data_IF_348672552412
#
_entry.id   IF_348672552412
#
_cell.length_a   1.000
_cell.length_b   1.000
_cell.length_c   1.000
_cell.angle_alpha   90.00
_cell.angle_beta   90.00
_cell.angle_gamma   90.00
#
_symmetry.space_group_name_H-M   'P 1'
#
loop_
_entity.id
_entity.type
_entity.pdbx_description
1 polymer ?
#
# COMPACT_ATOMS: atom_id res chain seq x y z
N UNK A 1 -4.49 10.30 -15.71
CA UNK A 1 -3.25 10.23 -15.44
C UNK A 1 -3.05 8.39 -15.03
N UNK A 2 -3.95 8.20 -13.99
CA UNK A 2 -3.11 6.96 -13.25
C UNK A 2 -4.37 5.94 -14.11
N UNK A 3 -6.17 5.57 -14.51
CA UNK A 3 -6.93 5.37 -14.88
C UNK A 3 -6.08 5.17 -16.72
N UNK A 4 -5.91 5.82 -17.50
CA UNK A 4 -5.14 5.78 -18.52
C UNK A 4 -3.66 5.19 -18.87
N UNK A 5 -2.94 4.96 -17.54
CA UNK A 5 -1.65 4.53 -17.07
C UNK A 5 -1.30 2.55 -17.98
N UNK A 6 -0.64 2.25 -17.91
CA UNK A 6 0.00 0.76 -18.59
C UNK A 6 -0.17 0.23 -17.10
N UNK A 7 -0.34 0.47 -16.03
CA UNK A 7 -0.41 0.18 -14.89
C UNK A 7 -1.03 -1.66 -14.68
N UNK A 8 -1.33 -2.50 -14.48
CA UNK A 8 -2.24 -3.27 -14.77
C UNK A 8 -2.95 -3.73 -13.42
N UNK A 9 -2.54 -3.13 -12.27
CA UNK A 9 -3.26 -3.37 -11.07
C UNK A 9 -3.74 -4.64 -10.71
N UNK A 10 -5.11 -4.62 -10.07
CA UNK A 10 -5.93 -6.30 -10.12
C UNK A 10 -6.71 -6.00 -10.25
N UNK A 11 -7.02 -7.41 -11.41
CA UNK A 11 -7.84 -8.08 -12.21
C UNK A 11 -9.35 -8.39 -11.04
N UNK A 12 -10.29 -7.75 -10.78
CA UNK A 12 -10.96 -7.84 -10.22
C UNK A 12 -12.00 -9.22 -11.43
N UNK A 13 -13.10 -9.52 -10.61
CA UNK A 13 -13.61 -10.88 -11.51
C UNK A 13 -14.15 -10.58 -12.67
N UNK A 14 -14.98 -11.39 -13.38
CA UNK A 14 -14.84 -11.28 -15.31
C UNK A 14 -15.72 -10.23 -15.80
N UNK A 15 -16.36 -9.00 -15.11
CA UNK A 15 -16.91 -8.06 -15.55
C UNK A 15 -16.44 -6.73 -14.81
N UNK A 16 -15.77 -6.81 -13.64
CA UNK A 16 -15.14 -5.72 -12.99
C UNK A 16 -13.54 -5.79 -13.52
N UNK A 17 -13.66 -4.08 -14.67
CA UNK A 17 -12.66 -4.27 -14.97
C UNK A 17 -11.26 -3.98 -14.41
N UNK A 18 -10.18 -3.67 -14.30
CA UNK A 18 -8.89 -3.44 -13.90
C UNK A 18 -8.93 -2.70 -12.28
N UNK A 19 -8.57 -2.91 -11.25
CA UNK A 19 -8.62 -1.70 -10.06
C UNK A 19 -7.14 -1.39 -9.68
N UNK A 20 -7.16 0.25 -10.00
CA UNK A 20 -5.77 0.41 -10.14
C UNK A 20 -5.84 1.55 -8.44
N UNK A 21 -6.76 1.95 -8.44
CA UNK A 21 -6.76 2.96 -7.25
C UNK A 21 -7.95 3.26 -6.65
N UNK A 22 -8.20 2.96 -4.99
CA UNK A 22 -8.77 3.56 -4.31
C UNK A 22 -8.99 4.71 -3.71
N UNK A 23 -9.78 5.89 -4.02
CA UNK A 23 -9.28 6.76 -3.32
C UNK A 23 -10.57 7.48 -2.11
N UNK A 24 -10.24 7.58 -0.79
CA UNK A 24 -11.24 7.99 -0.06
C UNK A 24 -10.50 9.22 0.70
N UNK A 25 -11.36 10.71 0.72
CA UNK A 25 -10.93 11.66 1.30
C UNK A 25 -9.80 12.25 0.86
N UNK A 26 -8.90 11.89 1.88
CA UNK A 26 -7.43 12.59 1.49
C UNK A 26 -6.73 11.18 1.49
N UNK A 27 -7.02 10.06 2.24
CA UNK A 27 -6.46 8.27 1.49
C UNK A 27 -6.63 8.09 0.03
N UNK A 28 -5.62 7.64 0.30
CA UNK A 28 -5.02 6.71 -1.59
C UNK A 28 -4.67 5.99 -1.52
N UNK A 29 -4.92 4.40 -1.71
CA UNK A 29 -4.56 3.54 -1.80
C UNK A 29 -4.24 2.96 -3.37
N UNK A 30 -3.38 2.55 -3.70
CA UNK A 30 -2.93 2.11 -5.55
C UNK A 30 -2.84 0.43 -5.24
N UNK A 31 -2.95 -0.02 -6.35
CA UNK A 31 -2.74 -1.54 -6.18
C UNK A 31 -1.89 -1.88 -7.47
N UNK A 32 -1.23 -2.23 -7.25
CA UNK A 32 -0.54 -2.47 -7.77
C UNK A 32 0.30 -4.51 -8.71
N UNK A 33 -0.13 -4.62 -9.70
CA UNK A 33 0.14 -6.25 -9.87
C UNK A 33 1.63 -6.60 -9.61
N UNK A 34 2.54 -8.18 -9.55
CA UNK A 34 3.35 -8.25 -9.55
C UNK A 34 4.44 -7.84 -10.94
N UNK A 35 3.47 -7.56 -12.35
CA UNK A 35 4.05 -7.53 -13.05
C UNK A 35 3.82 -5.86 -13.41
N UNK A 36 3.52 -5.11 -12.48
CA UNK A 36 3.56 -3.11 -12.72
C UNK A 36 5.25 -2.94 -11.85
N UNK A 37 5.72 -1.84 -12.56
CA UNK A 37 7.00 -1.28 -11.85
C UNK A 37 6.62 -0.08 -10.92
N UNK A 38 7.68 -0.23 -9.69
CA UNK A 38 7.21 0.61 -8.82
C UNK A 38 7.55 2.04 -9.79
N UNK A 39 8.79 2.11 -10.24
CA UNK A 39 9.23 3.40 -11.36
C UNK A 39 7.80 3.58 -11.77
N UNK A 40 7.11 3.11 -12.41
CA UNK A 40 6.20 3.84 -13.25
C UNK A 40 5.19 4.52 -12.78
N UNK A 41 4.34 4.14 -11.50
CA UNK A 41 4.19 4.74 -10.48
C UNK A 41 4.25 5.78 -9.84
N UNK A 42 5.75 5.76 -9.41
CA UNK A 42 6.11 7.02 -8.69
C UNK A 42 6.11 8.25 -9.83
N UNK A 43 6.46 7.98 -11.40
CA UNK A 43 6.86 8.68 -12.47
C UNK A 43 5.22 9.46 -12.48
N UNK A 44 3.94 8.49 -12.64
CA UNK A 44 3.16 9.02 -12.46
C UNK A 44 2.34 9.75 -11.10
N UNK A 45 2.78 9.67 -9.99
CA UNK A 45 2.06 10.46 -8.95
C UNK A 45 3.23 11.47 -8.98
N UNK A 46 4.69 11.34 -9.29
CA UNK A 46 5.31 13.11 -9.42
C UNK A 46 5.23 14.02 -10.58
N UNK A 47 4.48 13.36 -11.57
CA UNK A 47 3.97 13.95 -12.65
C UNK A 47 2.88 14.69 -12.07
N UNK A 48 1.66 14.01 -11.46
CA UNK A 48 0.85 14.66 -10.63
C UNK A 48 1.21 15.81 -9.88
N UNK A 49 1.55 15.40 -8.86
CA UNK A 49 2.59 16.80 -7.82
C UNK A 49 2.76 17.64 -8.58
N UNK A 50 3.75 17.64 -9.72
CA UNK A 50 4.21 18.21 -10.27
C UNK A 50 3.03 19.84 -11.07
N UNK A 51 1.66 19.02 -11.28
CA UNK A 51 0.97 20.01 -11.75
C UNK A 51 -0.14 20.40 -11.25
N UNK A 52 -0.53 19.21 -9.82
CA UNK A 52 -1.22 20.03 -8.91
C UNK A 52 -0.35 21.30 -8.03
N UNK A 53 0.82 21.02 -7.62
CA UNK A 53 1.33 21.81 -6.26
C UNK A 53 1.47 20.91 -5.45
N UNK A 54 0.84 19.62 -5.45
CA UNK A 54 0.78 19.02 -3.98
C UNK A 54 1.73 18.14 -3.73
N UNK A 55 2.34 17.71 -2.53
CA UNK A 55 3.49 16.89 -2.24
C UNK A 55 2.55 15.65 -1.98
N UNK A 56 3.12 14.17 -2.26
CA UNK A 56 2.95 13.57 -1.63
C UNK A 56 3.94 13.18 -0.41
N UNK A 57 3.41 12.61 0.85
CA UNK A 57 4.39 12.61 1.98
C UNK A 57 4.88 10.73 1.55
N UNK A 58 5.85 11.04 0.72
CA UNK A 58 6.65 9.59 0.66
C UNK A 58 6.97 8.78 1.95
N UNK A 59 7.00 9.15 2.97
CA UNK A 59 7.36 8.77 4.39
C UNK A 59 6.24 7.95 5.08
N UNK A 60 4.92 8.59 4.88
CA UNK A 60 3.80 7.90 5.20
C UNK A 60 3.25 6.82 4.18
N UNK A 61 3.96 6.73 2.96
CA UNK A 61 3.80 5.11 2.35
C UNK A 61 4.04 4.12 2.59
N UNK A 62 3.11 3.51 2.95
CA UNK A 62 3.00 1.97 3.43
C UNK A 62 2.23 0.92 2.13
N UNK A 63 3.50 0.11 2.32
CA UNK A 63 3.05 -1.29 0.61
C UNK A 63 2.75 -2.29 1.77
N UNK A 64 1.67 -2.65 1.46
CA UNK A 64 0.89 -4.11 2.01
C UNK A 64 0.94 -5.21 1.03
N UNK A 65 2.16 -6.86 0.70
CA UNK A 65 2.42 -7.43 -0.05
C UNK A 65 1.17 -8.11 -0.18
N UNK A 66 0.88 -8.63 -1.07
CA UNK A 66 -0.67 -9.83 -1.73
C UNK A 66 0.21 -10.83 -2.24
N UNK A 67 -0.28 -12.10 -2.29
CA UNK A 67 0.53 -13.35 -3.06
C UNK A 67 0.46 -13.91 -2.31
N UNK A 68 1.70 -15.24 -2.82
CA UNK A 68 2.31 -16.61 -1.62
C UNK A 68 3.08 -15.91 -1.05
N UNK A 69 3.64 -16.71 0.39
CA UNK A 69 4.56 -16.54 1.77
C UNK A 69 5.77 -16.04 0.49
N UNK A 70 6.22 -16.96 -0.62
CA UNK A 70 7.66 -17.26 -0.67
C UNK A 70 7.72 -15.87 -1.77
N UNK A 71 6.86 -15.04 -2.15
CA UNK A 71 6.68 -13.95 -3.33
C UNK A 71 6.77 -12.96 -2.26
N UNK A 72 5.84 -12.75 -1.22
CA UNK A 72 5.99 -11.89 -0.40
C UNK A 72 7.46 -11.56 0.90
N UNK A 73 8.44 -12.74 0.99
CA UNK A 73 9.77 -13.21 1.97
C UNK A 73 10.52 -12.61 0.32
N UNK A 74 10.87 -12.80 -0.64
CA UNK A 74 11.33 -12.62 -1.58
C UNK A 74 11.81 -10.94 -1.71
N UNK A 75 10.43 -10.12 -1.93
CA UNK A 75 10.11 -8.99 -2.00
C UNK A 75 10.72 -8.42 -0.75
N UNK A 76 10.63 -8.61 0.30
CA UNK A 76 10.64 -7.99 1.58
C UNK A 76 12.60 -7.97 2.04
N UNK A 77 13.30 -9.10 1.02
CA UNK A 77 14.57 -9.34 1.57
C UNK A 77 15.17 -8.60 0.07
N UNK A 78 14.43 -8.51 -0.72
CA UNK A 78 15.00 -8.20 -2.16
C UNK A 78 15.18 -6.44 -2.37
N UNK A 79 13.63 -6.35 -1.76
CA UNK A 79 12.56 -4.85 -2.14
C UNK A 79 12.78 -4.74 -3.94
N UNK A 80 12.96 -5.58 -4.78
CA UNK A 80 12.79 -5.66 -6.05
C UNK A 80 11.54 -6.00 -6.22
N UNK A 81 10.85 -4.91 -6.99
CA UNK A 81 9.78 -5.56 -8.27
C UNK A 81 9.76 -5.66 -9.50
N UNK A 82 8.95 -6.87 -9.57
CA UNK A 82 9.61 -7.80 -10.98
C UNK A 82 10.74 -8.58 -10.64
N UNK A 83 11.40 -9.42 -11.34
CA UNK A 83 12.69 -9.10 -11.54
C UNK A 83 13.43 -8.71 -12.14
N UNK A 84 14.18 -7.94 -11.05
CA UNK A 84 15.09 -7.04 -10.39
C UNK A 84 15.21 -5.54 -11.28
N UNK A 85 13.93 -5.12 -11.29
CA UNK A 85 13.99 -4.01 -12.97
C UNK A 85 13.41 -2.70 -11.75
N UNK A 86 13.08 -2.56 -11.27
CA UNK A 86 12.49 -1.71 -9.78
C UNK A 86 12.62 -1.61 -8.82
N UNK A 87 13.68 -0.82 -7.81
CA UNK A 87 13.73 -1.02 -6.22
C UNK A 87 12.93 -0.13 -5.56
N UNK A 88 12.38 -0.59 -4.42
CA UNK A 88 11.20 -0.08 -3.76
C UNK A 88 12.82 0.73 -2.69
N UNK A 89 12.54 2.02 -2.56
CA UNK A 89 13.27 3.19 -2.10
C UNK A 89 13.16 2.43 -0.62
N UNK A 90 14.41 2.37 0.40
CA UNK A 90 14.20 2.26 1.64
C UNK A 90 13.22 2.78 2.70
N UNK A 91 13.48 4.21 2.71
CA UNK A 91 12.76 4.90 3.16
C UNK A 91 11.15 4.80 2.98
N UNK A 92 10.70 4.09 2.01
CA UNK A 92 9.45 3.12 2.33
C UNK A 92 8.95 1.92 3.07
N UNK A 93 8.38 2.31 4.24
CA UNK A 93 7.61 1.43 5.06
C UNK A 93 7.04 -0.30 4.02
N UNK A 94 7.59 -1.51 3.97
CA UNK A 94 6.83 -2.56 3.72
C UNK A 94 6.50 -3.30 5.01
N UNK A 95 5.19 -3.84 5.18
CA UNK A 95 4.65 -4.47 5.99
C UNK A 95 4.64 -5.77 5.91
N UNK A 96 5.08 -6.60 6.85
CA UNK A 96 5.90 -7.81 6.89
C UNK A 96 4.62 -8.81 7.35
N UNK A 97 4.57 -10.07 7.30
CA UNK A 97 4.17 -11.00 7.74
C UNK A 97 3.97 -11.12 9.44
N UNK A 98 2.82 -11.06 10.16
CA UNK A 98 2.49 -10.39 11.20
C UNK A 98 2.09 -9.71 11.67
N UNK A 99 2.06 -8.47 10.86
CA UNK A 99 2.49 -7.20 11.44
C UNK A 99 1.39 -6.40 10.61
N UNK A 100 0.68 -5.53 11.18
CA UNK A 100 -0.44 -5.05 11.01
C UNK A 100 -0.66 -3.49 10.80
N UNK A 101 -0.81 -3.09 9.67
CA UNK A 101 -0.89 -1.57 9.15
C UNK A 101 -2.57 -0.73 9.09
N UNK A 102 -2.51 -0.04 9.49
CA UNK A 102 -4.15 1.02 9.23
C UNK A 102 -4.37 1.42 7.83
N UNK A 103 -5.32 1.47 7.80
CA UNK A 103 -6.06 1.41 6.14
C UNK A 103 -7.75 2.27 6.68
N UNK A 104 -7.83 3.24 6.61
CA UNK A 104 -9.59 3.54 6.51
C UNK A 104 -9.95 3.35 7.82
N UNK A 105 -9.53 3.24 9.26
CA UNK A 105 -9.78 2.99 10.31
C UNK A 105 -9.81 1.63 10.83
N UNK A 106 -9.26 0.82 9.72
CA UNK A 106 -9.37 -0.80 10.11
C UNK A 106 -8.17 -1.12 9.95
N UNK A 107 -7.58 -2.30 10.58
CA UNK A 107 -6.35 -3.08 10.23
C UNK A 107 -5.96 -3.62 8.79
N UNK A 108 -5.18 -3.88 8.65
CA UNK A 108 -5.18 -4.89 7.52
C UNK A 108 -3.51 -5.32 7.78
N UNK A 109 -3.42 -6.70 7.36
CA UNK A 109 -1.86 -7.58 7.70
C UNK A 109 -1.60 -9.12 7.48
N UNK A 110 -1.16 -9.53 6.68
CA UNK A 110 -1.39 -10.70 6.39
C UNK A 110 -0.37 -11.91 7.68
N UNK A 111 -1.44 -12.59 7.88
CA UNK A 111 -0.91 -13.35 9.47
C UNK A 111 -1.28 -13.02 10.46
N UNK A 112 -2.20 -12.20 10.35
CA UNK A 112 -2.47 -11.12 11.64
C UNK A 112 -4.02 -11.97 12.67
N UNK A 113 -3.43 -11.78 13.82
CA UNK A 113 -4.66 -12.44 14.75
C UNK A 113 -5.59 -11.20 15.01
N UNK A 114 -7.23 -11.41 14.86
CA UNK A 114 -7.91 -10.46 14.94
C UNK A 114 -8.16 -9.79 16.21
N UNK A 115 -7.70 -10.45 17.61
CA UNK A 115 -7.76 -9.93 18.63
C UNK A 115 -6.95 -8.86 18.94
N UNK A 116 -5.52 -8.42 18.29
CA UNK A 116 -4.98 -7.78 18.87
C UNK A 116 -5.04 -6.39 17.88
N UNK A 117 -5.45 -6.39 17.01
CA UNK A 117 -6.46 -4.94 15.89
C UNK A 117 -6.62 -3.62 16.63
N UNK A 118 -7.11 -4.12 17.89
CA UNK A 118 -8.06 -2.92 18.70
C UNK A 118 -7.88 -2.44 19.95
N UNK A 119 -6.35 -3.52 20.65
CA UNK A 119 -6.09 -3.09 22.11
C UNK A 119 -5.53 -1.33 21.80
N UNK A 120 -4.79 -1.09 20.49
CA UNK A 120 -4.42 0.64 20.96
C UNK A 120 -5.48 1.50 20.63
N UNK A 121 -6.21 1.02 19.72
CA UNK A 121 -7.40 1.97 19.81
C UNK A 121 -8.20 1.93 21.27
N UNK A 122 -8.64 0.98 21.82
CA UNK A 122 -9.51 0.70 23.69
C UNK A 122 -7.75 1.52 24.40
N UNK A 123 -7.23 1.40 24.38
CA UNK A 123 -6.28 1.92 25.05
C UNK A 123 -6.25 3.69 25.23
N UNK A 124 -6.11 4.36 23.47
CA UNK A 124 -6.26 5.30 23.39
C UNK A 124 -7.46 5.89 24.32
N UNK A 125 -8.58 4.90 23.65
CA UNK A 125 -10.48 5.42 24.41
C UNK A 125 -10.68 5.56 26.00
N UNK A 126 -9.82 4.96 26.96
CA UNK A 126 -9.35 4.15 27.61
C UNK A 126 -8.85 5.78 28.83
N UNK A 127 -7.60 6.41 27.78
CA UNK A 127 -7.13 7.27 28.67
C UNK A 127 -8.02 8.71 27.94
N UNK A 128 -8.71 8.57 27.36
CA UNK A 128 -9.48 10.13 27.33
C UNK A 128 -10.80 9.96 27.80
N UNK A 129 -11.41 8.86 28.20
CA UNK A 129 -12.47 8.95 29.40
C UNK A 129 -11.83 8.88 30.59
N UNK A 130 -10.48 9.02 31.01
CA UNK A 130 -10.03 8.95 32.41
C UNK A 130 -9.74 10.85 32.94
N UNK A 131 -9.90 11.46 31.71
CA UNK A 131 -9.64 12.72 31.81
C UNK A 131 -10.90 13.59 32.16
#
# INVERSE_FOLDING_TARGET
MLKRSKLRGFKTGKHAGRLIATLFADNTMVYLSKLDRFKDLKKILNKWCKVSGVKFNIPKIVIVLVGTKEHRDALVMTRWTQRHRSRISGDIKIVQDGEATRLLGTFIGNGIEDSSIWTPTLEIGARDLKR
#
